data_IF_050362939783
#
_entry.id   IF_050362939783
#
_cell.length_a   1.000
_cell.length_b   1.000
_cell.length_c   1.000
_cell.angle_alpha   90.00
_cell.angle_beta   90.00
_cell.angle_gamma   90.00
#
_symmetry.space_group_name_H-M   'P 1'
#
loop_
_entity.id
_entity.type
_entity.pdbx_description
1 polymer ?
#
# COMPACT_ATOMS: atom_id res chain seq x y z
N UNK A 1 1.65 -21.74 14.03
CA UNK A 1 1.67 -21.75 12.50
C UNK A 1 1.35 -21.11 11.87
N UNK A 2 2.56 -20.40 10.83
CA UNK A 2 2.28 -19.00 10.07
C UNK A 2 0.85 -19.22 9.65
N UNK A 3 0.09 -17.99 9.56
CA UNK A 3 -0.83 -18.08 8.82
C UNK A 3 -0.61 -17.29 7.52
N UNK A 4 -0.59 -18.14 6.29
CA UNK A 4 0.19 -17.80 5.01
C UNK A 4 -1.12 -16.91 4.23
N UNK A 5 -0.93 -15.91 4.61
CA UNK A 5 -1.68 -14.64 3.96
C UNK A 5 -1.26 -14.99 2.48
N UNK A 6 -2.14 -14.77 1.29
CA UNK A 6 -1.37 -13.93 -0.12
C UNK A 6 -1.12 -12.74 -0.23
N UNK A 7 -2.57 -12.02 0.66
CA UNK A 7 -2.41 -10.47 0.36
C UNK A 7 -2.44 -9.98 1.53
N UNK A 8 -1.98 -8.65 1.66
CA UNK A 8 -2.42 -7.65 2.72
C UNK A 8 -2.56 -6.45 2.16
N UNK A 9 -3.87 -5.74 2.43
CA UNK A 9 -4.64 -4.70 1.40
C UNK A 9 -4.40 -3.62 2.85
N UNK A 10 -4.34 -2.50 2.32
CA UNK A 10 -4.01 -1.09 3.03
C UNK A 10 -4.76 0.09 2.51
N UNK A 11 -5.54 0.16 3.54
CA UNK A 11 -6.33 1.76 2.64
C UNK A 11 -5.85 3.01 3.29
N UNK A 12 -5.97 4.35 3.51
CA UNK A 12 -5.83 5.21 4.55
C UNK A 12 -7.23 5.29 5.36
N UNK A 13 -8.25 5.62 4.55
CA UNK A 13 -9.86 5.63 5.19
C UNK A 13 -10.89 4.66 4.26
N UNK A 14 -11.67 4.57 5.63
CA UNK A 14 -12.79 3.77 5.14
C UNK A 14 -13.41 2.88 4.16
N UNK A 15 -13.59 4.72 3.46
CA UNK A 15 -14.16 4.27 1.49
C UNK A 15 -13.57 3.84 1.01
N UNK A 16 -12.03 3.48 1.17
CA UNK A 16 -11.01 2.66 0.26
C UNK A 16 -10.82 1.37 0.47
N UNK A 17 -11.69 0.87 1.49
CA UNK A 17 -11.51 -0.49 2.52
C UNK A 17 -12.67 -1.13 2.64
N UNK A 18 -14.27 -0.45 2.70
CA UNK A 18 -15.01 -1.00 3.33
C UNK A 18 -15.49 -2.04 2.13
N UNK A 19 -15.57 -1.79 0.90
CA UNK A 19 -16.07 -3.03 0.04
C UNK A 19 -15.07 -4.14 -0.05
N UNK A 20 -13.72 -4.10 -0.05
CA UNK A 20 -13.12 -5.50 0.27
C UNK A 20 -13.60 -5.74 1.19
N UNK A 21 -13.85 -5.51 2.42
CA UNK A 21 -14.07 -5.63 4.33
C UNK A 21 -15.63 -6.25 4.04
N UNK A 22 -16.55 -5.62 3.08
CA UNK A 22 -17.46 -6.18 2.75
C UNK A 22 -18.01 -7.31 2.32
N UNK A 23 -17.01 -7.57 1.14
CA UNK A 23 -17.05 -8.72 -0.02
C UNK A 23 -16.27 -10.19 1.05
N UNK A 24 -15.50 -10.13 2.81
CA UNK A 24 -14.88 -11.21 2.89
C UNK A 24 -15.64 -11.90 3.21
N UNK A 25 -15.25 -13.43 2.96
CA UNK A 25 -15.55 -14.97 3.21
C UNK A 25 -15.30 -15.02 4.47
N UNK A 26 -16.44 -15.49 5.77
CA UNK A 26 -15.81 -15.80 6.73
C UNK A 26 -14.39 -15.14 7.55
N UNK A 27 -15.32 -13.77 7.63
CA UNK A 27 -14.22 -12.54 8.11
C UNK A 27 -14.25 -12.96 9.75
N UNK A 28 -13.24 -11.98 9.98
CA UNK A 28 -12.71 -12.40 11.08
C UNK A 28 -12.18 -10.96 11.57
N UNK A 29 -12.32 -10.14 12.78
CA UNK A 29 -11.40 -9.05 12.96
C UNK A 29 -10.67 -9.40 14.28
N UNK A 30 -9.36 -8.55 14.31
CA UNK A 30 -8.26 -8.33 15.02
C UNK A 30 -8.01 -7.52 15.69
N UNK A 31 -8.03 -7.45 17.01
CA UNK A 31 -7.71 -5.52 17.37
C UNK A 31 -5.91 -6.07 17.77
N UNK A 32 -4.99 -4.87 17.10
CA UNK A 32 -3.33 -5.03 17.28
C UNK A 32 -2.97 -3.60 17.43
N UNK A 33 -2.22 -3.07 18.51
CA UNK A 33 -1.86 -1.87 18.27
C UNK A 33 -2.56 -0.49 17.98
N UNK A 34 -3.60 -0.65 18.01
CA UNK A 34 -5.06 0.34 18.02
C UNK A 34 -5.10 0.02 16.72
N UNK A 35 -4.95 -0.63 15.56
CA UNK A 35 -5.48 -1.20 14.10
C UNK A 35 -6.34 -2.04 14.51
N UNK A 36 -7.40 -2.34 13.60
CA UNK A 36 -8.21 -3.23 13.15
C UNK A 36 -8.19 -4.17 12.39
N UNK A 37 -7.30 -4.93 12.15
CA UNK A 37 -7.32 -5.78 11.03
C UNK A 37 -8.62 -6.85 10.88
N UNK A 38 -8.65 -6.77 9.27
CA UNK A 38 -10.39 -8.17 9.31
C UNK A 38 -9.88 -8.76 8.05
N UNK A 39 -9.25 -10.05 8.48
CA UNK A 39 -9.14 -11.49 7.85
C UNK A 39 -10.56 -11.83 7.58
N UNK A 40 -9.53 -12.54 6.11
CA UNK A 40 -10.94 -13.35 6.01
C UNK A 40 -10.16 -14.07 4.20
N UNK A 41 -11.42 -13.90 3.66
CA UNK A 41 -11.21 -14.70 2.02
C UNK A 41 -11.82 -13.56 1.02
N UNK A 42 -10.93 -13.37 -0.02
CA UNK A 42 -11.79 -12.64 -0.80
C UNK A 42 -11.40 -13.66 -2.37
N UNK A 43 -12.72 -14.31 -2.39
CA UNK A 43 -12.47 -15.40 -3.53
C UNK A 43 -11.53 -16.23 -3.13
N UNK A 44 -10.49 -17.06 -4.08
CA UNK A 44 -9.40 -17.94 -3.42
C UNK A 44 -8.46 -17.55 -2.50
N UNK A 45 -8.37 -16.24 -2.02
CA UNK A 45 -7.02 -16.21 -1.43
C UNK A 45 -7.34 -15.31 0.12
N UNK A 46 -6.45 -15.86 0.69
CA UNK A 46 -6.49 -15.41 2.34
C UNK A 46 -5.80 -14.61 1.97
N UNK A 47 -6.83 -13.33 2.90
CA UNK A 47 -6.10 -11.38 3.15
C UNK A 47 -6.37 -11.27 4.37
N UNK A 48 -5.29 -9.97 4.71
CA UNK A 48 -5.44 -9.19 5.32
C UNK A 48 -5.71 -7.86 5.34
N UNK A 49 -7.10 -7.39 5.44
CA UNK A 49 -7.59 -5.90 5.49
C UNK A 49 -7.09 -4.87 6.51
N UNK A 50 -6.34 -3.65 6.60
CA UNK A 50 -6.00 -3.04 7.38
C UNK A 50 -6.64 -1.17 7.12
N UNK A 51 -7.00 -0.72 7.48
CA UNK A 51 -7.22 1.01 7.71
C UNK A 51 -5.53 1.53 8.42
N UNK A 52 -5.02 2.10 7.53
CA UNK A 52 -3.75 2.64 8.73
C UNK A 52 -3.86 4.22 8.88
N UNK A 53 -5.17 4.93 8.43
CA UNK A 53 -5.13 6.33 8.58
C UNK A 53 -4.05 7.06 7.53
N UNK A 54 -4.59 8.10 7.86
CA UNK A 54 -3.88 9.47 6.62
C UNK A 54 -2.12 9.41 6.96
N UNK A 55 -1.33 9.94 6.07
CA UNK A 55 -0.31 10.30 6.18
C UNK A 55 0.83 9.16 5.97
N UNK A 56 2.15 9.12 5.53
CA UNK A 56 3.06 8.56 5.42
C UNK A 56 3.60 7.60 6.60
N UNK A 57 3.62 8.38 7.89
CA UNK A 57 3.82 7.97 8.76
C UNK A 57 3.03 7.00 9.89
N UNK A 58 1.49 7.21 9.59
CA UNK A 58 0.29 5.89 9.55
C UNK A 58 0.54 4.67 8.67
N UNK A 59 0.83 4.93 7.69
CA UNK A 59 1.30 4.05 6.59
C UNK A 59 2.26 2.98 6.70
N UNK A 60 3.62 3.85 6.92
CA UNK A 60 4.52 2.85 7.17
C UNK A 60 4.44 2.03 8.59
N UNK A 61 3.93 2.76 9.54
CA UNK A 61 3.94 2.13 10.96
C UNK A 61 2.90 0.80 10.84
N UNK A 62 1.69 1.12 10.04
CA UNK A 62 0.43 -0.04 9.87
C UNK A 62 1.26 -1.35 8.75
N UNK A 63 2.04 -0.64 7.92
CA UNK A 63 2.54 -1.60 6.80
C UNK A 63 3.31 -2.51 7.82
N UNK A 64 4.39 -2.07 8.86
CA UNK A 64 5.40 -2.79 9.20
C UNK A 64 4.61 -3.81 10.61
N UNK A 65 3.76 -3.41 11.06
CA UNK A 65 2.78 -4.16 11.59
C UNK A 65 2.25 -5.10 10.47
N UNK A 66 1.58 -4.79 9.99
CA UNK A 66 0.87 -5.94 8.91
C UNK A 66 1.87 -7.23 8.49
N UNK A 67 3.25 -6.74 7.91
CA UNK A 67 4.19 -7.77 7.96
C UNK A 67 4.81 -8.58 8.79
N UNK A 68 4.58 -8.00 9.94
CA UNK A 68 5.33 -8.84 11.64
C UNK A 68 4.49 -9.63 12.03
N UNK A 69 2.79 -9.11 11.80
CA UNK A 69 1.90 -10.02 12.52
C UNK A 69 1.23 -10.91 11.57
N UNK A 70 1.76 -10.91 10.00
CA UNK A 70 0.77 -11.93 9.32
C UNK A 70 1.26 -12.26 8.10
N UNK A 71 2.25 -11.23 7.90
CA UNK A 71 3.49 -12.11 7.17
C UNK A 71 3.04 -12.31 5.66
N UNK A 72 2.14 -11.48 4.69
CA UNK A 72 1.95 -11.86 3.82
C UNK A 72 2.26 -11.88 2.92
N UNK A 73 2.41 -12.61 1.59
CA UNK A 73 3.12 -12.86 0.24
C UNK A 73 3.23 -11.73 0.00
N UNK A 74 2.19 -10.97 -0.63
CA UNK A 74 2.41 -9.46 -1.28
C UNK A 74 1.17 -8.27 -0.20
N UNK A 75 2.09 -6.97 -0.79
CA UNK A 75 1.47 -5.79 0.06
C UNK A 75 0.37 -5.36 -1.30
N UNK A 76 -0.77 -4.55 -1.20
CA UNK A 76 -1.61 -3.87 -1.96
C UNK A 76 -1.73 -2.41 -1.14
N UNK A 77 -1.53 -1.38 -1.40
CA UNK A 77 -2.31 -0.22 -1.15
C UNK A 77 -3.09 0.33 -2.30
N UNK A 78 -4.45 0.25 -1.56
CA UNK A 78 -5.76 0.61 -2.59
C UNK A 78 -5.99 2.43 -1.81
N UNK A 79 -6.67 2.88 -2.93
CA UNK A 79 -6.95 4.28 -2.23
C UNK A 79 -7.29 5.26 -3.52
N UNK A 80 -7.26 6.54 -3.20
CA UNK A 80 -7.44 7.55 -3.92
C UNK A 80 -6.73 8.26 -4.16
N UNK A 81 -6.09 8.70 -5.30
CA UNK A 81 -5.00 9.99 -5.78
C UNK A 81 -5.37 10.80 -6.68
N UNK A 82 -4.88 11.91 -6.65
CA UNK A 82 -4.86 12.91 -7.81
C UNK A 82 -4.37 13.13 -8.74
N UNK A 83 -4.78 12.88 -9.31
CA UNK A 83 -4.46 12.96 -11.29
C UNK A 83 -3.84 13.98 -11.61
N UNK A 84 -2.43 13.46 -11.81
CA UNK A 84 -1.99 15.01 -12.56
C UNK A 84 -1.70 15.45 -14.43
N UNK A 85 -1.86 13.64 -14.66
CA UNK A 85 -1.83 13.56 -15.93
C UNK A 85 -3.23 14.08 -17.03
N UNK A 86 -2.77 15.38 -17.53
CA UNK A 86 -4.46 15.92 -17.80
C UNK A 86 -5.40 14.54 -18.94
N UNK A 87 -4.69 13.34 -19.38
CA UNK A 87 -5.15 12.44 -20.03
C UNK A 87 -6.46 11.47 -19.04
N UNK A 88 -5.80 11.58 -17.61
CA UNK A 88 -6.47 10.81 -16.56
C UNK A 88 -8.25 11.79 -16.33
N UNK A 89 -9.39 10.57 -16.52
CA UNK A 89 -10.61 11.33 -15.66
C UNK A 89 -10.82 11.03 -14.44
N UNK A 90 -11.59 11.48 -13.46
CA UNK A 90 -12.18 10.80 -12.27
C UNK A 90 -12.53 9.25 -12.66
N UNK A 91 -12.52 8.17 -11.86
CA UNK A 91 -12.83 7.17 -11.95
C UNK A 91 -11.91 6.34 -12.41
N UNK A 92 -10.66 7.04 -13.03
CA UNK A 92 -9.73 5.84 -14.00
C UNK A 92 -8.89 5.34 -13.02
N UNK A 93 -8.42 3.74 -13.21
CA UNK A 93 -7.96 3.22 -12.53
C UNK A 93 -5.95 3.63 -12.86
N UNK A 94 -5.31 3.65 -11.82
CA UNK A 94 -4.16 4.23 -11.96
C UNK A 94 -3.31 2.76 -11.04
N UNK A 95 -2.31 2.03 -12.01
CA UNK A 95 -1.19 1.08 -11.23
C UNK A 95 0.26 1.34 -11.55
N UNK A 96 0.38 1.87 -10.23
CA UNK A 96 1.82 2.46 -10.22
C UNK A 96 3.11 1.65 -10.49
N UNK A 97 3.74 1.45 -11.51
CA UNK A 97 4.77 1.25 -11.47
C UNK A 97 6.69 1.57 -10.60
N UNK A 98 6.29 2.65 -9.74
CA UNK A 98 7.02 3.01 -9.11
C UNK A 98 6.46 4.36 -8.24
N UNK A 99 7.34 4.30 -6.90
CA UNK A 99 6.69 5.70 -6.00
C UNK A 99 8.31 6.23 -5.58
N UNK A 100 7.94 7.34 -5.88
CA UNK A 100 8.94 8.41 -5.04
C UNK A 100 8.49 9.17 -4.07
N UNK A 101 9.26 9.56 -3.09
CA UNK A 101 8.89 10.73 -1.95
C UNK A 101 8.93 11.91 -2.18
N UNK A 102 8.26 12.54 -3.03
CA UNK A 102 8.50 13.54 -3.79
C UNK A 102 9.05 15.35 -2.76
N UNK A 103 7.97 14.99 -1.58
CA UNK A 103 8.10 16.14 -0.76
C UNK A 103 9.65 15.68 0.27
N UNK A 104 10.25 14.92 0.66
CA UNK A 104 11.67 14.70 1.16
C UNK A 104 12.39 15.73 0.51
N UNK A 105 13.03 16.99 0.86
CA UNK A 105 13.85 17.94 0.46
C UNK A 105 15.01 17.92 1.16
N UNK A 106 15.94 17.43 0.50
CA UNK A 106 17.68 17.26 0.95
C UNK A 106 18.78 18.19 -0.06
N UNK A 107 17.50 19.14 -0.51
CA UNK A 107 18.85 19.80 -1.22
C UNK A 107 19.54 20.80 -1.02
N UNK A 108 19.37 20.86 0.14
CA UNK A 108 20.58 21.60 1.01
C UNK A 108 21.71 20.99 1.12
N UNK A 109 21.37 19.95 1.28
CA UNK A 109 22.75 19.29 1.59
C UNK A 109 23.68 18.77 -0.38
N UNK A 110 23.39 19.33 -0.93
CA UNK A 110 23.54 18.74 -2.16
C UNK A 110 23.00 17.44 -2.66
N UNK A 111 22.16 17.23 -2.12
CA UNK A 111 21.47 15.61 -3.22
C UNK A 111 20.12 16.26 -3.79
N UNK A 112 19.81 15.26 -4.81
CA UNK A 112 18.43 15.53 -5.13
C UNK A 112 17.22 15.80 -4.24
N UNK A 113 16.25 15.98 -4.67
CA UNK A 113 14.98 16.08 -4.31
C UNK A 113 14.18 14.56 -3.93
N UNK A 114 13.71 14.12 -2.75
CA UNK A 114 13.08 13.00 -2.84
C UNK A 114 14.56 12.14 -2.98
N UNK A 115 15.57 12.66 -2.49
CA UNK A 115 16.90 11.56 -2.52
C UNK A 115 17.04 10.75 -0.99
N UNK A 116 16.46 9.50 -0.62
CA UNK A 116 16.21 8.76 0.54
C UNK A 116 17.40 7.68 1.29
N UNK A 117 18.85 8.56 0.65
CA UNK A 117 20.01 8.18 0.97
C UNK A 117 20.41 6.34 0.37
N UNK A 118 19.55 6.01 -0.36
CA UNK A 118 19.25 4.84 -1.91
C UNK A 118 19.40 5.32 -2.87
N UNK A 119 20.61 4.67 -3.78
CA UNK A 119 21.06 5.20 -5.26
C UNK A 119 21.81 6.10 -5.36
N UNK A 120 21.61 6.74 -6.62
CA UNK A 120 22.30 7.78 -7.20
C UNK A 120 21.93 9.37 -6.38
N UNK A 121 22.65 9.93 -5.69
CA UNK A 121 22.26 11.16 -4.80
C UNK A 121 22.01 12.32 -6.06
N UNK A 122 22.38 12.32 -6.70
CA UNK A 122 21.76 12.95 -7.80
C UNK A 122 20.20 12.96 -8.25
N UNK A 123 19.54 11.61 -8.12
CA UNK A 123 18.59 11.32 -8.56
C UNK A 123 17.30 10.84 -7.45
N UNK A 124 15.88 11.06 -7.73
CA UNK A 124 15.13 10.89 -6.66
C UNK A 124 15.03 8.86 -6.32
N UNK A 125 15.49 8.85 -5.04
CA UNK A 125 14.60 7.60 -4.95
C UNK A 125 13.69 6.81 -5.54
N UNK A 126 13.76 5.86 -6.42
CA UNK A 126 12.42 5.24 -6.46
C UNK A 126 11.96 3.82 -5.87
N UNK A 127 11.17 3.66 -5.35
CA UNK A 127 10.50 2.37 -4.61
C UNK A 127 9.84 1.61 -5.92
N UNK A 128 10.20 0.89 -6.70
CA UNK A 128 9.48 -0.25 -7.40
C UNK A 128 8.67 -1.15 -7.22
N UNK A 129 7.06 -0.94 -7.64
CA UNK A 129 6.33 -2.12 -7.46
C UNK A 129 6.48 -3.07 -8.38
N UNK A 130 6.20 -4.49 -7.29
CA UNK A 130 5.98 -5.56 -7.84
C UNK A 130 6.10 -5.86 -9.22
N UNK A 131 7.02 -6.43 -10.43
CA UNK A 131 6.58 -6.51 -11.38
C UNK A 131 5.58 -7.59 -11.87
N UNK A 132 5.39 -8.47 -10.84
CA UNK A 132 4.52 -9.48 -11.50
C UNK A 132 3.30 -9.57 -10.84
N UNK A 133 2.76 -8.85 -9.89
CA UNK A 133 1.80 -7.83 -9.44
C UNK A 133 1.05 -6.87 -10.42
N UNK A 134 1.81 -6.14 -10.65
CA UNK A 134 1.56 -5.23 -12.00
C UNK A 134 1.47 -5.81 -13.03
N UNK A 135 1.90 -6.68 -13.87
CA UNK A 135 1.64 -7.26 -14.76
C UNK A 135 0.20 -8.35 -14.67
N UNK A 136 -0.35 -9.02 -13.29
CA UNK A 136 -1.64 -9.17 -13.54
C UNK A 136 -2.86 -8.44 -13.34
N UNK A 137 -2.39 -7.25 -12.81
CA UNK A 137 -3.75 -6.18 -12.44
C UNK A 137 -3.75 -5.55 -13.90
N UNK A 138 -2.98 -5.54 -15.13
CA UNK A 138 -3.15 -5.46 -16.06
C UNK A 138 -4.19 -5.82 -17.00
N UNK A 139 -4.45 -6.72 -16.94
CA UNK A 139 -5.25 -8.00 -17.24
C UNK A 139 -6.85 -8.07 -16.73
#
# INVERSE_FOLDING_TARGET
>A
MANNYTYGIIGAMDNEIDTLVGDLENKKEEKKYGLTFYLGKLKKYDVVIVKCGIGKVNAGRTTQVLISEYSPKYIINTGIAGGLNQQLNIGDIVISTDLIQYDFDVTAFGYAKGYMFIGDKKEPTKYMADKDLTEKMKK
#
